data_IF_050497351697
#
_entry.id   IF_050497351697
#
_cell.length_a   1.000
_cell.length_b   1.000
_cell.length_c   1.000
_cell.angle_alpha   90.00
_cell.angle_beta   90.00
_cell.angle_gamma   90.00
#
_symmetry.space_group_name_H-M   'P 1'
#
loop_
_entity.id
_entity.type
_entity.pdbx_description
1 polymer ?
#
# COMPACT_ATOMS: atom_id res chain seq x y z
N UNK A 1 7.12 45.62 -0.43
CA UNK A 1 7.84 44.18 -0.74
C UNK A 1 8.88 44.08 -1.42
N UNK A 2 9.57 45.33 -2.01
CA UNK A 2 10.92 44.74 -2.56
C UNK A 2 12.08 45.03 -1.50
N UNK A 3 12.00 45.15 -0.57
CA UNK A 3 13.36 45.07 0.40
C UNK A 3 12.92 43.81 1.10
N UNK A 4 11.94 43.36 1.46
CA UNK A 4 11.74 41.67 2.12
C UNK A 4 12.64 40.57 1.33
N UNK A 5 12.76 40.83 -0.54
CA UNK A 5 13.47 40.08 -1.37
C UNK A 5 14.86 40.59 -1.23
N UNK A 6 15.57 41.67 -0.95
CA UNK A 6 16.80 41.76 -0.92
C UNK A 6 17.15 41.78 0.43
N UNK A 7 16.72 41.33 1.60
CA UNK A 7 17.17 41.16 2.60
C UNK A 7 17.33 39.40 2.57
N UNK A 8 16.65 38.60 2.25
CA UNK A 8 16.12 36.90 2.11
C UNK A 8 17.56 36.73 1.32
N UNK A 9 17.34 37.35 -0.06
CA UNK A 9 19.10 36.97 -0.99
C UNK A 9 20.55 37.19 -0.38
N UNK A 10 20.28 38.52 0.64
CA UNK A 10 21.65 38.76 1.65
C UNK A 10 21.83 37.89 2.52
N UNK A 11 21.10 37.49 3.26
CA UNK A 11 20.88 36.52 4.00
C UNK A 11 21.39 35.00 3.80
N UNK A 12 21.02 34.52 2.65
CA UNK A 12 20.95 33.17 1.70
C UNK A 12 22.77 33.06 1.42
N UNK A 13 22.79 34.53 0.82
CA UNK A 13 24.39 34.67 0.67
C UNK A 13 25.20 33.97 1.71
N UNK A 14 25.06 35.38 2.80
CA UNK A 14 25.58 34.99 3.88
C UNK A 14 26.04 33.70 4.56
N UNK A 15 24.61 33.11 4.96
CA UNK A 15 24.53 31.44 4.66
C UNK A 15 25.72 30.62 3.80
N UNK A 16 25.51 31.01 2.85
CA UNK A 16 26.14 29.76 1.91
C UNK A 16 27.75 30.24 1.83
N UNK A 17 28.56 31.48 3.16
CA UNK A 17 29.54 31.69 3.31
C UNK A 17 30.17 31.04 4.14
N UNK A 18 29.28 30.55 4.89
CA UNK A 18 29.47 30.07 6.62
C UNK A 18 29.32 28.67 5.97
N UNK A 19 30.45 27.84 6.02
CA UNK A 19 30.81 26.14 5.56
C UNK A 19 29.82 25.58 6.50
N UNK A 20 30.50 25.58 7.79
CA UNK A 20 30.23 25.00 8.89
C UNK A 20 28.58 24.91 9.25
N UNK A 21 28.12 26.39 9.21
CA UNK A 21 26.44 26.28 9.53
C UNK A 21 25.56 26.36 8.61
N UNK A 22 26.15 26.00 6.72
CA UNK A 22 25.28 25.37 5.88
C UNK A 22 25.46 24.12 5.83
N UNK A 23 26.09 22.91 6.80
CA UNK A 23 25.95 22.12 6.55
C UNK A 23 24.91 21.25 7.51
N UNK A 24 24.75 21.60 8.81
CA UNK A 24 24.30 21.59 9.93
C UNK A 24 22.63 22.11 8.74
N UNK A 25 22.66 23.30 8.44
CA UNK A 25 21.32 23.39 7.98
C UNK A 25 20.69 22.83 6.77
N UNK A 26 21.89 21.86 5.71
CA UNK A 26 21.85 21.07 5.09
C UNK A 26 21.00 19.72 5.94
N UNK A 27 21.50 19.08 6.73
CA UNK A 27 21.76 17.88 7.17
C UNK A 27 19.62 18.31 8.24
N UNK A 28 20.09 18.99 8.76
CA UNK A 28 18.25 19.11 9.29
C UNK A 28 17.22 19.37 8.04
N UNK A 29 17.47 19.75 6.77
CA UNK A 29 16.29 19.74 5.92
C UNK A 29 16.38 18.62 5.11
N UNK A 30 17.40 17.47 5.02
CA UNK A 30 17.48 16.30 4.50
C UNK A 30 17.01 15.30 5.82
N UNK A 31 16.85 15.25 6.85
CA UNK A 31 16.43 14.55 7.83
C UNK A 31 15.17 13.79 7.81
N UNK A 32 13.92 14.72 7.33
CA UNK A 32 12.96 15.15 7.68
C UNK A 32 12.57 14.20 6.16
N UNK A 33 13.27 14.67 5.08
CA UNK A 33 13.21 14.09 4.02
C UNK A 33 13.54 12.53 3.52
N UNK A 34 14.68 12.03 4.07
CA UNK A 34 15.18 10.58 4.26
C UNK A 34 14.33 9.76 4.91
N UNK A 35 13.47 10.16 6.27
CA UNK A 35 12.66 9.83 6.84
C UNK A 35 10.92 9.43 6.12
N UNK A 36 11.00 10.49 4.94
CA UNK A 36 9.80 10.49 4.63
C UNK A 36 10.21 9.55 3.39
N UNK A 37 11.39 9.33 2.54
CA UNK A 37 11.74 8.64 1.54
C UNK A 37 11.60 6.76 2.15
N UNK A 38 12.35 6.89 3.52
CA UNK A 38 12.01 5.20 3.54
C UNK A 38 10.78 4.80 3.63
N UNK A 39 10.16 5.73 4.81
CA UNK A 39 8.24 5.00 5.07
C UNK A 39 8.03 5.13 3.69
N UNK A 40 8.17 6.13 2.50
CA UNK A 40 7.04 6.06 1.20
C UNK A 40 7.55 5.00 0.51
N UNK A 41 9.21 4.58 0.32
CA UNK A 41 9.33 2.97 -0.04
C UNK A 41 8.70 1.89 0.39
N UNK A 42 9.37 1.78 2.33
CA UNK A 42 8.33 0.58 2.48
C UNK A 42 7.01 0.64 2.61
N UNK A 43 6.03 1.29 2.59
CA UNK A 43 4.93 1.25 2.19
C UNK A 43 4.36 1.70 1.27
N UNK A 44 4.95 1.52 -0.01
CA UNK A 44 4.66 2.01 -1.67
C UNK A 44 3.84 0.39 -2.05
N UNK A 45 4.47 -0.33 -1.46
CA UNK A 45 3.73 -1.80 -2.11
C UNK A 45 3.43 -2.74 -1.18
N UNK A 46 2.67 -2.69 -0.05
CA UNK A 46 2.33 -3.50 1.40
C UNK A 46 2.14 -4.97 1.00
N UNK A 47 2.16 -5.07 -0.65
CA UNK A 47 1.16 -6.40 -1.10
C UNK A 47 2.04 -7.16 -1.76
N UNK A 48 3.41 -6.35 -2.41
CA UNK A 48 4.05 -6.96 -3.76
C UNK A 48 4.48 -8.31 -3.06
N UNK A 49 4.42 -9.08 -1.87
CA UNK A 49 5.13 -10.19 -1.10
C UNK A 49 3.81 -10.68 -0.85
N UNK A 50 2.67 -10.79 -0.52
CA UNK A 50 1.61 -10.92 0.10
C UNK A 50 0.79 -12.36 -0.71
N UNK A 51 1.53 -12.74 -1.55
CA UNK A 51 1.67 -14.15 -2.54
C UNK A 51 1.54 -15.14 -2.16
N UNK A 52 2.74 -15.35 -0.65
CA UNK A 52 3.46 -16.08 0.36
C UNK A 52 2.12 -16.41 1.48
N UNK A 53 1.22 -15.70 1.87
CA UNK A 53 0.00 -15.50 2.65
C UNK A 53 -1.07 -16.34 2.22
N UNK A 54 -1.33 -17.97 2.33
CA UNK A 54 -2.39 -18.68 1.69
C UNK A 54 -3.36 -18.31 2.69
N UNK A 55 -4.63 -18.22 1.86
CA UNK A 55 -6.08 -17.73 2.61
C UNK A 55 -6.85 -18.79 1.85
N UNK A 56 -7.06 -20.01 2.53
CA UNK A 56 -8.36 -20.74 2.52
C UNK A 56 -9.81 -20.25 2.32
N UNK A 57 -10.29 -20.41 1.11
CA UNK A 57 -11.55 -19.94 0.76
C UNK A 57 -12.36 -20.71 0.47
N UNK A 58 -13.60 -20.80 1.03
CA UNK A 58 -15.01 -22.38 1.10
C UNK A 58 -15.89 -21.55 0.64
N UNK A 59 -16.36 -21.79 -0.28
CA UNK A 59 -17.92 -20.93 -1.29
C UNK A 59 -18.47 -22.20 -0.95
N UNK A 60 -20.20 -21.70 0.20
CA UNK A 60 -21.23 -22.90 0.63
C UNK A 60 -22.11 -22.18 0.26
N UNK A 61 -22.27 -20.94 -0.75
CA UNK A 61 -23.62 -20.26 -1.46
C UNK A 61 -23.46 -20.90 -2.28
N UNK A 62 -24.83 -21.28 -2.97
CA UNK A 62 -25.47 -22.31 -3.62
C UNK A 62 -26.42 -21.92 -4.70
N UNK A 63 -26.09 -20.14 -4.77
CA UNK A 63 -26.99 -19.58 -5.38
C UNK A 63 -28.25 -19.35 -5.39
N UNK A 64 -29.43 -18.40 -6.13
CA UNK A 64 -30.65 -18.31 -5.87
C UNK A 64 -31.00 -18.12 -6.95
N UNK A 65 -32.11 -18.21 -7.41
CA UNK A 65 -32.76 -18.27 -8.68
C UNK A 65 -34.08 -17.03 -8.15
N UNK A 66 -34.64 -16.57 -8.75
CA UNK A 66 -36.07 -15.62 -8.65
C UNK A 66 -36.27 -14.89 -10.13
N UNK A 67 -37.68 -15.02 -10.65
CA UNK A 67 -38.50 -14.74 -11.39
C UNK A 67 -37.92 -13.55 -12.22
N UNK A 68 -37.53 -12.32 -11.30
CA UNK A 68 -37.64 -11.00 -11.84
C UNK A 68 -35.91 -10.91 -12.30
N UNK A 69 -34.70 -11.98 -11.91
CA UNK A 69 -33.20 -11.12 -12.04
C UNK A 69 -32.63 -12.90 -12.43
N UNK A 70 -33.33 -13.74 -12.66
CA UNK A 70 -33.13 -15.26 -13.05
C UNK A 70 -31.63 -16.05 -12.33
N UNK A 71 -30.77 -16.80 -12.48
CA UNK A 71 -30.00 -17.56 -11.68
C UNK A 71 -29.23 -16.59 -11.48
N UNK A 72 -28.88 -16.24 -10.11
CA UNK A 72 -27.95 -15.57 -9.64
C UNK A 72 -26.81 -16.20 -8.34
N UNK A 73 -25.63 -16.44 -8.81
CA UNK A 73 -24.87 -17.26 -8.09
C UNK A 73 -23.82 -15.92 -8.02
N UNK A 74 -23.92 -15.01 -6.26
CA UNK A 74 -23.07 -14.09 -6.16
C UNK A 74 -21.57 -14.68 -5.42
N UNK A 75 -21.55 -16.35 -4.44
CA UNK A 75 -20.91 -16.71 -4.13
C UNK A 75 -20.07 -17.21 -5.43
N UNK A 76 -20.27 -17.66 -6.32
CA UNK A 76 -19.05 -18.39 -7.18
C UNK A 76 -18.64 -16.61 -8.14
N UNK A 77 -19.41 -15.84 -8.26
CA UNK A 77 -18.77 -14.24 -8.75
C UNK A 77 -17.67 -13.66 -7.74
N UNK A 78 -17.67 -14.04 -6.38
CA UNK A 78 -16.99 -13.28 -5.28
C UNK A 78 -15.60 -14.37 -5.66
N UNK A 79 -15.59 -15.58 -5.40
CA UNK A 79 -14.77 -16.36 -5.54
C UNK A 79 -13.96 -16.50 -6.63
N UNK A 80 -14.58 -16.45 -8.00
CA UNK A 80 -13.63 -15.89 -9.18
C UNK A 80 -12.98 -14.36 -8.94
N UNK A 81 -13.90 -13.61 -8.53
CA UNK A 81 -12.99 -11.74 -8.76
C UNK A 81 -11.93 -12.27 -7.55
N UNK A 82 -12.05 -13.05 -6.74
CA UNK A 82 -11.07 -13.39 -5.56
C UNK A 82 -9.55 -14.30 -6.28
N UNK A 83 -10.28 -15.38 -7.67
CA UNK A 83 -8.76 -16.19 -8.08
C UNK A 83 -8.26 -15.36 -8.92
N UNK A 84 -9.03 -14.11 -9.91
CA UNK A 84 -8.29 -13.34 -10.68
C UNK A 84 -7.24 -12.30 -9.88
N UNK A 85 -7.02 -12.34 -8.71
CA UNK A 85 -6.27 -11.54 -7.62
C UNK A 85 -4.88 -12.33 -7.25
N UNK A 86 -3.68 -12.13 -8.11
CA UNK A 86 -2.66 -12.95 -8.07
C UNK A 86 -1.66 -12.19 -6.67
N UNK A 87 -2.44 -11.34 -6.16
CA UNK A 87 -1.84 -10.58 -5.11
C UNK A 87 -1.55 -11.36 -3.65
N UNK A 88 -2.44 -12.34 -3.49
CA UNK A 88 -2.69 -13.15 -2.33
C UNK A 88 -2.26 -14.94 -2.87
N UNK A 89 -2.35 -15.20 -2.52
CA UNK A 89 -1.83 -16.57 -2.40
C UNK A 89 -3.44 -17.39 -1.94
N UNK A 90 -4.57 -17.21 -2.31
CA UNK A 90 -5.63 -18.09 -2.85
C UNK A 90 -5.64 -19.32 -2.86
N UNK A 91 -6.53 -19.90 -2.25
CA UNK A 91 -6.53 -21.31 -1.92
C UNK A 91 -7.56 -21.80 -1.99
N UNK A 92 -8.73 -22.41 -2.59
CA UNK A 92 -9.86 -22.41 -2.96
C UNK A 92 -10.36 -24.38 -2.87
N UNK A 93 -10.58 -24.65 -1.59
CA UNK A 93 -10.97 -25.99 -0.96
C UNK A 93 -12.34 -26.41 -0.77
N UNK A 94 -12.71 -27.45 -1.14
CA UNK A 94 -14.07 -27.79 -0.31
C UNK A 94 -13.90 -27.94 1.15
N UNK A 95 -14.95 -27.99 1.76
CA UNK A 95 -15.51 -27.69 2.93
C UNK A 95 -14.36 -28.70 4.50
N UNK A 96 -14.69 -29.79 4.02
CA UNK A 96 -13.73 -30.67 4.21
C UNK A 96 -12.41 -30.66 4.51
N UNK A 97 -11.47 -30.49 3.34
CA UNK A 97 -10.58 -30.44 3.21
C UNK A 97 -10.11 -29.08 3.79
N UNK A 98 -10.49 -27.89 3.71
CA UNK A 98 -10.59 -26.54 4.50
C UNK A 98 -10.11 -26.90 6.12
N UNK A 99 -11.27 -27.67 6.33
CA UNK A 99 -11.14 -28.39 8.13
C UNK A 99 -10.15 -28.94 8.58
N UNK A 100 -9.48 -29.70 7.11
CA UNK A 100 -8.10 -30.75 7.98
C UNK A 100 -6.90 -29.73 7.57
N UNK A 101 -6.99 -28.36 6.54
CA UNK A 101 -5.50 -27.57 6.09
C UNK A 101 -5.59 -26.81 7.32
N UNK A 102 -6.26 -26.08 8.12
CA UNK A 102 -6.01 -24.96 9.03
C UNK A 102 -6.08 -25.23 10.76
N UNK A 103 -5.46 -27.18 10.62
CA UNK A 103 -5.06 -27.23 12.03
C UNK A 103 -3.98 -27.81 11.88
#
# INVERSE_FOLDING_TARGET
MRKSGQILGRDLRRLLRVPRAFIIIVGVLITPALYAWFNINAFWEPYDHTQNIRIAVVNNDRGASTDLVGEVDVGEQIAEQLRDNDKIGWVFLPEDEARDGLM
#
